data_IF_506717261849
#
_entry.id   IF_506717261849
#
_cell.length_a   1.000
_cell.length_b   1.000
_cell.length_c   1.000
_cell.angle_alpha   90.00
_cell.angle_beta   90.00
_cell.angle_gamma   90.00
#
_symmetry.space_group_name_H-M   'P 1'
#
loop_
_entity.id
_entity.type
_entity.pdbx_description
1 polymer ?
#
# COMPACT_ATOMS: atom_id res chain seq x y z
N UNK A 1 -45.94 -8.54 44.02
CA UNK A 1 -44.32 -8.54 43.72
C UNK A 1 -44.38 -8.40 41.99
N UNK A 2 -44.31 -7.40 41.90
CA UNK A 2 -43.88 -6.48 40.23
C UNK A 2 -42.64 -6.89 39.99
N UNK A 3 -41.97 -7.45 39.97
CA UNK A 3 -40.51 -7.71 38.94
C UNK A 3 -40.71 -6.86 37.96
N UNK A 4 -39.96 -5.33 37.86
CA UNK A 4 -40.18 -4.60 36.95
C UNK A 4 -38.63 -4.82 35.97
N UNK A 5 -38.68 -5.93 35.25
CA UNK A 5 -36.99 -5.92 34.00
C UNK A 5 -37.09 -4.45 33.76
N UNK A 6 -36.26 -3.89 33.89
CA UNK A 6 -35.47 -2.60 32.90
C UNK A 6 -34.35 -3.16 32.08
N UNK A 7 -35.16 -3.72 31.24
CA UNK A 7 -34.19 -4.17 30.08
C UNK A 7 -33.17 -2.76 29.32
N UNK A 8 -32.24 -2.91 29.94
CA UNK A 8 -31.33 -1.55 29.44
C UNK A 8 -31.09 -2.46 28.28
N UNK A 9 -31.60 -1.66 26.76
CA UNK A 9 -31.14 -2.02 25.52
C UNK A 9 -29.66 -1.07 25.47
N UNK A 10 -28.71 -1.79 26.13
CA UNK A 10 -27.37 -1.11 25.86
C UNK A 10 -27.23 -0.81 24.11
N UNK A 11 -27.46 0.29 23.75
CA UNK A 11 -27.55 0.43 22.23
C UNK A 11 -26.09 0.94 22.26
N UNK A 12 -24.84 -0.11 21.90
CA UNK A 12 -23.48 -0.06 21.56
C UNK A 12 -23.42 0.56 20.44
N UNK A 13 -23.47 1.84 20.50
CA UNK A 13 -22.63 2.62 19.19
C UNK A 13 -21.70 2.29 19.51
N UNK A 14 -21.16 1.26 17.89
CA UNK A 14 -20.06 1.58 17.70
C UNK A 14 -19.69 2.67 16.86
N UNK A 15 -18.76 3.37 17.73
CA UNK A 15 -18.36 4.64 16.56
C UNK A 15 -16.80 3.89 15.87
N UNK A 16 -17.09 3.59 14.71
CA UNK A 16 -16.36 3.12 13.66
C UNK A 16 -15.54 4.55 13.49
N UNK A 17 -14.39 4.51 14.27
CA UNK A 17 -13.08 5.56 13.94
C UNK A 17 -13.10 5.74 12.96
N UNK A 18 -13.61 7.00 12.08
CA UNK A 18 -13.02 7.42 11.05
C UNK A 18 -11.11 7.57 10.47
N UNK A 19 -11.07 6.96 9.32
CA UNK A 19 -9.56 6.61 9.72
C UNK A 19 -9.37 8.20 9.30
N UNK A 20 -7.99 9.00 10.03
CA UNK A 20 -7.86 10.11 9.31
C UNK A 20 -7.30 10.29 7.94
N UNK A 21 -8.11 11.05 7.44
CA UNK A 21 -7.20 11.67 5.87
C UNK A 21 -6.87 12.47 5.86
N UNK A 22 -5.94 12.82 4.51
CA UNK A 22 -5.22 14.04 3.97
C UNK A 22 -5.71 14.38 2.82
N UNK A 23 -5.63 16.04 2.26
CA UNK A 23 -5.68 15.47 0.80
C UNK A 23 -4.06 16.26 0.17
N UNK A 24 -4.01 15.90 -0.94
CA UNK A 24 -2.66 15.88 -1.13
C UNK A 24 -2.65 16.04 -2.99
N UNK A 25 -2.07 17.17 -3.30
CA UNK A 25 -1.83 18.08 -4.66
C UNK A 25 -0.46 17.14 -5.25
N UNK A 26 -1.15 16.58 -6.05
CA UNK A 26 0.37 15.50 -6.79
C UNK A 26 0.96 16.68 -7.90
N UNK A 27 1.66 15.98 -8.12
CA UNK A 27 2.59 17.06 -9.50
C UNK A 27 2.03 17.37 -10.93
N UNK A 28 0.51 16.60 -11.25
CA UNK A 28 -0.35 17.08 -12.18
C UNK A 28 -1.35 18.10 -11.99
N UNK A 29 -0.93 18.77 -10.22
CA UNK A 29 -1.99 19.60 -9.63
C UNK A 29 -3.65 19.15 -9.46
N UNK A 30 -3.93 17.58 -9.07
CA UNK A 30 -4.46 16.93 -8.69
C UNK A 30 -4.83 17.12 -7.22
N UNK A 31 -6.24 16.92 -6.73
CA UNK A 31 -6.31 17.34 -5.21
C UNK A 31 -6.76 15.95 -4.60
N UNK A 32 -6.29 14.58 -4.66
CA UNK A 32 -6.41 13.10 -3.95
C UNK A 32 -6.37 13.35 -2.49
N UNK A 33 -7.68 12.54 -2.00
CA UNK A 33 -7.57 12.10 -0.52
C UNK A 33 -7.02 11.05 -0.07
N UNK A 34 -6.26 11.08 0.42
CA UNK A 34 -5.16 9.89 1.19
C UNK A 34 -5.61 9.80 2.80
N UNK A 35 -5.09 8.42 3.01
CA UNK A 35 -4.93 8.26 4.60
C UNK A 35 -3.78 8.78 5.03
N UNK A 36 -3.99 9.89 6.26
CA UNK A 36 -2.83 10.57 6.94
C UNK A 36 -1.73 9.42 7.24
N UNK A 37 -2.06 7.88 7.37
CA UNK A 37 -0.85 7.58 7.99
C UNK A 37 -1.33 6.12 7.16
N UNK A 38 -0.65 5.95 5.94
CA UNK A 38 -1.14 4.65 5.33
C UNK A 38 -0.48 3.80 5.26
N UNK A 39 -0.77 2.26 5.30
CA UNK A 39 -0.37 1.30 6.10
C UNK A 39 -0.02 0.48 4.84
N UNK A 40 -0.94 0.05 3.93
CA UNK A 40 -0.53 -0.64 2.09
C UNK A 40 -0.17 -0.23 1.43
N UNK A 41 0.85 0.36 0.61
CA UNK A 41 1.58 1.11 -0.08
C UNK A 41 1.56 0.33 -1.15
N UNK A 42 1.21 0.16 -2.47
CA UNK A 42 1.61 -0.18 -3.25
C UNK A 42 2.27 0.93 -4.46
N UNK A 43 3.46 -0.08 -4.64
CA UNK A 43 3.97 0.85 -5.51
C UNK A 43 4.29 0.65 -7.07
N UNK A 44 3.84 1.54 -7.80
CA UNK A 44 4.21 1.32 -9.34
C UNK A 44 5.23 1.18 -10.09
N UNK A 45 6.45 1.62 -9.46
CA UNK A 45 7.47 1.65 -10.11
C UNK A 45 9.07 1.39 -8.91
N UNK A 46 10.01 0.81 -9.32
CA UNK A 46 10.90 -0.19 -8.41
C UNK A 46 11.74 0.81 -7.90
N UNK A 47 12.21 1.32 -8.61
CA UNK A 47 13.53 2.57 -8.60
C UNK A 47 13.07 3.69 -7.97
N UNK A 48 12.06 4.37 -8.22
CA UNK A 48 11.97 6.20 -8.24
C UNK A 48 10.42 6.04 -6.91
N UNK A 49 10.39 4.98 -6.40
CA UNK A 49 9.35 4.60 -5.79
C UNK A 49 9.58 3.60 -4.41
N UNK A 50 9.58 2.68 -4.99
CA UNK A 50 10.07 1.39 -3.71
C UNK A 50 11.10 1.89 -2.99
N UNK A 51 12.04 2.10 -3.59
CA UNK A 51 13.71 2.42 -3.38
C UNK A 51 13.66 3.44 -2.04
N UNK A 52 12.86 4.75 -2.34
CA UNK A 52 12.72 5.64 -1.24
C UNK A 52 11.87 5.04 -0.10
N UNK A 53 10.74 4.37 -0.50
CA UNK A 53 9.72 4.16 0.48
C UNK A 53 10.93 3.27 1.30
N UNK A 54 11.34 1.97 1.10
CA UNK A 54 11.97 1.63 1.77
C UNK A 54 13.49 2.06 3.02
N UNK A 55 13.72 2.70 2.24
CA UNK A 55 14.94 4.08 3.09
C UNK A 55 14.45 4.72 3.64
N UNK A 56 12.83 5.13 3.57
CA UNK A 56 11.95 6.32 4.62
C UNK A 56 11.33 4.68 6.31
N UNK A 57 11.74 3.56 5.70
CA UNK A 57 11.72 2.52 6.89
C UNK A 57 9.86 2.67 7.03
N UNK A 58 8.92 2.23 5.52
CA UNK A 58 7.57 2.26 5.00
C UNK A 58 7.90 1.54 3.77
N UNK A 59 8.29 0.39 4.05
CA UNK A 59 8.41 -0.32 2.64
C UNK A 59 6.94 -0.91 2.13
N UNK A 60 6.85 -0.97 0.79
CA UNK A 60 5.57 -1.66 0.08
C UNK A 60 5.16 -3.09 0.77
N UNK A 61 4.00 -2.87 0.40
CA UNK A 61 3.33 -4.29 0.66
C UNK A 61 3.08 -5.38 -0.77
N UNK A 62 3.33 -4.28 -1.94
CA UNK A 62 3.66 -4.65 -3.24
C UNK A 62 4.41 -3.75 -4.04
N UNK A 63 5.37 -4.26 -5.51
CA UNK A 63 6.17 -3.48 -6.16
C UNK A 63 5.81 -4.05 -7.25
N UNK A 64 6.09 -3.00 -8.42
CA UNK A 64 6.32 -3.25 -9.41
C UNK A 64 7.87 -4.01 -9.55
N UNK A 65 8.66 -4.34 -10.26
CA UNK A 65 10.02 -4.84 -10.59
C UNK A 65 10.41 -5.43 -11.67
N UNK A 66 11.41 -6.22 -12.16
CA UNK A 66 12.03 -6.79 -12.95
C UNK A 66 11.92 -8.36 -13.29
N UNK A 67 12.10 -9.11 -14.37
CA UNK A 67 12.01 -10.12 -14.59
C UNK A 67 13.51 -10.22 -15.16
N UNK A 68 14.35 -11.70 -14.22
CA UNK A 68 14.96 -12.12 -15.24
C UNK A 68 14.97 -13.35 -16.11
N UNK A 69 16.24 -13.69 -16.82
CA UNK A 69 15.88 -14.49 -17.77
C UNK A 69 15.39 -15.86 -17.27
N UNK A 70 15.77 -15.90 -16.19
CA UNK A 70 15.75 -17.69 -15.40
C UNK A 70 13.75 -17.35 -14.62
N UNK A 71 13.65 -16.51 -15.29
CA UNK A 71 11.60 -16.24 -13.97
C UNK A 71 11.89 -15.59 -13.51
N UNK A 72 12.81 -16.02 -12.27
CA UNK A 72 12.65 -14.91 -11.28
C UNK A 72 12.30 -13.43 -11.50
N UNK A 73 12.24 -12.28 -9.85
CA UNK A 73 11.61 -11.36 -9.68
C UNK A 73 12.94 -10.08 -9.01
N UNK A 74 12.64 -8.75 -9.20
CA UNK A 74 13.94 -8.45 -8.62
C UNK A 74 13.48 -7.13 -8.66
N UNK A 75 13.85 -6.20 -7.49
CA UNK A 75 13.65 -4.79 -7.32
C UNK A 75 14.80 -4.10 -8.04
N UNK A 76 14.84 -3.24 -9.02
CA UNK A 76 15.87 -2.99 -9.53
C UNK A 76 16.81 -2.44 -8.25
N UNK A 77 18.20 -2.62 -8.67
CA UNK A 77 18.83 -1.95 -7.46
C UNK A 77 18.68 -2.26 -6.17
N UNK A 78 17.61 -2.80 -5.34
CA UNK A 78 16.52 -3.07 -4.40
C UNK A 78 18.22 -3.71 -3.27
N UNK A 79 18.68 -5.02 -3.38
CA UNK A 79 19.23 -5.66 -2.95
C UNK A 79 20.80 -4.96 -2.99
N UNK A 80 21.42 -4.19 -3.62
CA UNK A 80 22.52 -3.10 -3.81
C UNK A 80 21.97 -1.76 -2.95
N UNK A 81 21.16 -0.55 -2.96
CA UNK A 81 20.82 0.24 -2.44
C UNK A 81 20.23 -0.10 -1.09
N UNK A 82 19.54 -0.98 -0.93
CA UNK A 82 18.99 -1.12 0.70
C UNK A 82 19.07 -3.02 1.50
N UNK A 83 19.51 -3.48 0.21
CA UNK A 83 19.56 -5.07 1.22
C UNK A 83 18.35 -5.82 0.84
N UNK A 84 17.32 -5.21 0.22
CA UNK A 84 15.91 -5.71 0.11
C UNK A 84 15.91 -5.67 -1.24
N UNK A 85 15.14 -7.52 -1.11
CA UNK A 85 14.33 -7.75 -2.88
C UNK A 85 13.31 -8.88 -2.39
N UNK A 86 12.77 -9.06 -3.84
CA UNK A 86 11.34 -10.16 -3.62
C UNK A 86 11.78 -10.87 -2.39
N UNK A 87 12.57 -11.81 -2.81
CA UNK A 87 13.14 -13.20 -2.45
C UNK A 87 13.62 -13.00 -0.47
N UNK A 88 13.33 -11.57 -0.20
CA UNK A 88 14.39 -11.30 1.18
C UNK A 88 12.80 -10.71 2.48
N UNK A 89 11.90 -10.37 1.03
CA UNK A 89 11.14 -9.48 2.10
C UNK A 89 9.64 -10.16 1.95
N UNK A 90 8.64 -9.62 2.58
CA UNK A 90 7.59 -9.89 1.90
C UNK A 90 6.78 -8.56 1.11
N UNK A 91 7.59 -8.13 0.25
CA UNK A 91 6.91 -7.49 -0.46
C UNK A 91 6.64 -8.15 -2.09
N UNK A 92 5.43 -8.18 -2.80
CA UNK A 92 4.92 -9.10 -3.46
C UNK A 92 5.42 -8.65 -4.79
N UNK A 93 5.61 -9.50 -6.05
CA UNK A 93 5.53 -8.57 -7.30
C UNK A 93 4.35 -8.36 -7.81
N UNK A 94 4.50 -7.35 -8.76
CA UNK A 94 3.12 -6.87 -9.22
C UNK A 94 3.02 -6.56 -11.00
N UNK A 95 4.46 -7.09 -11.42
CA UNK A 95 4.55 -6.75 -12.56
C UNK A 95 5.50 -5.87 -13.25
N UNK A 96 6.17 -5.99 -14.29
CA UNK A 96 6.82 -5.16 -15.11
C UNK A 96 6.43 -4.28 -16.01
N UNK A 97 6.51 -4.46 -17.27
CA UNK A 97 5.74 -3.71 -18.43
C UNK A 97 4.42 -3.90 -18.08
N UNK A 98 3.85 -5.10 -18.06
CA UNK A 98 2.46 -4.67 -17.59
C UNK A 98 2.20 -4.99 -15.99
N UNK A 99 1.22 -4.59 -15.96
CA UNK A 99 0.81 -4.57 -14.35
C UNK A 99 -0.32 -5.51 -13.85
N UNK A 100 0.23 -6.28 -12.99
CA UNK A 100 -1.19 -7.31 -12.85
C UNK A 100 -2.36 -6.96 -11.45
N UNK A 101 -3.02 -6.47 -11.98
CA UNK A 101 -4.29 -5.84 -11.49
C UNK A 101 -4.96 -6.20 -10.49
N UNK A 102 -5.14 -7.64 -10.77
CA UNK A 102 -5.35 -8.85 -9.70
C UNK A 102 -4.32 -8.75 -8.82
N UNK A 103 -3.12 -9.20 -8.71
CA UNK A 103 -2.03 -8.98 -7.70
C UNK A 103 -2.08 -7.27 -7.21
N UNK A 104 -2.47 -6.32 -7.29
CA UNK A 104 -2.80 -5.47 -6.49
C UNK A 104 -3.86 -5.65 -5.93
N UNK A 105 -5.00 -6.02 -6.09
CA UNK A 105 -6.33 -5.59 -5.36
C UNK A 105 -5.94 -7.06 -4.03
N UNK A 106 -5.20 -8.41 -4.52
CA UNK A 106 -4.81 -8.76 -3.50
C UNK A 106 -4.14 -8.43 -2.85
N UNK A 107 -3.21 -7.56 -2.63
CA UNK A 107 -2.26 -6.79 -2.06
C UNK A 107 -3.65 -5.60 -1.01
N UNK A 108 -4.98 -5.85 -1.02
CA UNK A 108 -5.46 -4.79 -0.10
C UNK A 108 -4.69 -3.32 0.30
N UNK A 109 -4.56 -2.31 -0.83
CA UNK A 109 -4.18 -1.12 -0.51
C UNK A 109 -4.58 -0.41 -0.09
N UNK A 110 -4.15 0.71 0.50
CA UNK A 110 -4.87 1.59 1.15
C UNK A 110 -4.17 3.24 0.66
N UNK A 111 -3.32 2.92 -0.10
CA UNK A 111 -2.44 3.75 -1.45
C UNK A 111 -1.72 3.53 -2.16
N UNK A 112 -1.94 4.00 -3.26
CA UNK A 112 -0.97 3.22 -4.72
C UNK A 112 -0.17 4.94 -5.16
N UNK A 113 1.28 4.50 -5.49
CA UNK A 113 1.69 5.42 -5.59
C UNK A 113 2.13 5.53 -7.08
N UNK A 114 2.38 6.15 -8.06
CA UNK A 114 2.33 5.93 -9.40
C UNK A 114 3.70 6.82 -9.91
N UNK A 115 4.31 6.91 -10.84
CA UNK A 115 4.82 8.15 -11.58
C UNK A 115 3.99 9.04 -12.72
N UNK A 116 3.40 10.15 -12.99
CA UNK A 116 3.47 10.44 -14.29
C UNK A 116 3.65 9.74 -15.06
N UNK A 117 2.77 9.47 -15.87
CA UNK A 117 3.15 9.19 -17.83
C UNK A 117 3.55 10.55 -18.28
N UNK A 118 4.62 10.25 -19.12
CA UNK A 118 4.99 11.52 -20.29
C UNK A 118 3.73 12.00 -20.80
#
# INVERSE_FOLDING_TARGET
>A
MRLFFSLLILLSFFARATEPVQVFTDDLGRKVTVPAHPKRIVSLHDLDITIPLIELGVPPVASHGRTRPDGSHFIRSGALLTGVDFDNSSIAFIGTADIDIEAIVAAKPDLIITEPTP
#
